data_IF_307331696099
#
_entry.id   IF_307331696099
#
_cell.length_a   1.000
_cell.length_b   1.000
_cell.length_c   1.000
_cell.angle_alpha   90.00
_cell.angle_beta   90.00
_cell.angle_gamma   90.00
#
_symmetry.space_group_name_H-M   'P 1'
#
loop_
_entity.id
_entity.type
_entity.pdbx_description
1 polymer ?
#
# COMPACT_ATOMS: atom_id res chain seq x y z
N UNK A 1 -34.01 -2.82 -27.51
CA UNK A 1 -35.14 -3.72 -26.36
C UNK A 1 -35.33 -3.08 -24.87
N UNK A 2 -33.56 -3.26 -24.78
CA UNK A 2 -33.42 -2.73 -23.35
C UNK A 2 -33.91 -0.62 -22.80
N UNK A 3 -34.25 -0.40 -23.52
CA UNK A 3 -34.58 1.17 -23.59
C UNK A 3 -36.36 0.84 -23.28
N UNK A 4 -36.60 0.23 -23.32
CA UNK A 4 -38.49 -0.43 -23.11
C UNK A 4 -38.70 -0.29 -22.09
N UNK A 5 -37.99 -1.40 -21.40
CA UNK A 5 -38.13 -1.85 -19.87
C UNK A 5 -38.03 -1.09 -18.30
N UNK A 6 -37.11 -0.14 -19.21
CA UNK A 6 -36.81 0.98 -17.55
C UNK A 6 -37.77 2.28 -17.65
N UNK A 7 -38.77 2.25 -18.90
CA UNK A 7 -40.01 3.31 -18.55
C UNK A 7 -41.12 3.11 -18.08
N UNK A 8 -41.30 1.26 -18.03
CA UNK A 8 -42.77 0.85 -16.94
C UNK A 8 -42.84 0.83 -15.68
N UNK A 9 -41.44 1.14 -14.68
CA UNK A 9 -41.34 0.91 -13.45
C UNK A 9 -41.85 2.15 -13.12
N UNK A 10 -41.70 3.19 -12.99
CA UNK A 10 -42.00 4.57 -12.68
C UNK A 10 -44.00 5.12 -13.20
N UNK A 11 -44.83 4.54 -12.89
CA UNK A 11 -45.91 4.87 -13.02
C UNK A 11 -46.72 4.29 -11.83
N UNK A 12 -46.33 4.83 -10.21
CA UNK A 12 -47.42 4.44 -9.62
C UNK A 12 -48.00 6.01 -9.41
N UNK A 13 -49.08 6.38 -9.73
CA UNK A 13 -49.71 7.24 -9.26
C UNK A 13 -50.57 7.40 -8.09
N UNK A 14 -49.85 8.15 -6.44
CA UNK A 14 -51.18 7.81 -5.83
C UNK A 14 -51.29 9.17 -5.73
N UNK A 15 -52.52 9.20 -6.08
CA UNK A 15 -53.27 10.42 -5.82
C UNK A 15 -53.23 10.69 -4.48
N UNK A 16 -52.59 12.05 -3.93
CA UNK A 16 -53.61 12.72 -3.01
C UNK A 16 -51.78 13.02 -2.26
N UNK A 17 -50.59 12.67 -2.15
CA UNK A 17 -49.75 13.34 -1.44
C UNK A 17 -48.85 14.31 -2.11
N UNK A 18 -48.88 15.55 -2.12
CA UNK A 18 -47.84 16.61 -2.62
C UNK A 18 -46.83 16.35 -1.67
N UNK A 19 -45.81 15.35 -1.96
CA UNK A 19 -44.91 15.66 -1.02
C UNK A 19 -43.84 17.08 -1.29
N UNK A 20 -44.15 17.79 -0.72
CA UNK A 20 -42.99 19.03 -1.10
C UNK A 20 -41.81 18.60 0.09
N UNK A 21 -40.89 17.50 -0.29
CA UNK A 21 -39.89 17.26 0.03
C UNK A 21 -38.99 18.15 -0.35
N UNK A 22 -38.13 19.13 0.13
CA UNK A 22 -36.64 20.00 -0.56
C UNK A 22 -36.11 19.01 -1.69
N UNK A 23 -35.83 18.89 -2.70
CA UNK A 23 -35.37 18.38 -3.50
C UNK A 23 -33.78 18.20 -2.77
N UNK A 24 -33.52 17.14 -2.25
CA UNK A 24 -32.52 16.73 -1.51
C UNK A 24 -31.31 16.82 -2.88
N UNK A 25 -29.94 18.06 -2.01
CA UNK A 25 -29.13 17.67 -2.85
C UNK A 25 -28.69 16.51 -3.55
N UNK A 26 -28.10 16.11 -4.79
CA UNK A 26 -27.75 14.98 -5.56
C UNK A 26 -26.73 14.42 -4.56
N UNK A 27 -26.97 13.03 -4.29
CA UNK A 27 -26.02 12.28 -3.64
C UNK A 27 -24.49 12.71 -3.77
N UNK A 28 -23.84 13.19 -5.00
CA UNK A 28 -22.75 13.50 -5.54
C UNK A 28 -22.43 14.66 -5.83
N UNK A 29 -23.19 16.05 -4.96
CA UNK A 29 -23.23 17.35 -5.29
C UNK A 29 -22.14 17.43 -3.96
N UNK A 30 -22.14 16.90 -2.98
CA UNK A 30 -21.06 17.20 -2.25
C UNK A 30 -19.47 16.89 -2.15
N UNK A 31 -19.11 15.89 -3.64
CA UNK A 31 -17.76 15.64 -4.18
C UNK A 31 -17.20 16.07 -4.54
N UNK A 32 -15.99 17.40 -4.12
CA UNK A 32 -15.43 17.58 -4.76
C UNK A 32 -14.21 17.37 -5.82
N UNK A 33 -13.79 17.73 -7.06
CA UNK A 33 -12.82 17.30 -8.04
C UNK A 33 -12.03 16.91 -6.97
N UNK A 34 -10.70 15.79 -6.74
CA UNK A 34 -9.65 15.89 -6.51
C UNK A 34 -8.72 15.86 -7.14
N UNK A 35 -7.15 16.86 -6.33
CA UNK A 35 -6.39 17.32 -7.41
C UNK A 35 -5.75 16.41 -8.43
N UNK A 36 -4.84 16.78 -9.58
CA UNK A 36 -3.99 15.81 -9.81
C UNK A 36 -3.27 14.95 -9.37
N UNK A 37 -3.01 13.45 -9.63
CA UNK A 37 -2.47 12.71 -9.08
C UNK A 37 -0.85 13.01 -9.24
N UNK A 38 0.09 13.53 -8.04
CA UNK A 38 1.09 13.65 -8.42
C UNK A 38 2.06 13.08 -8.41
N UNK A 39 2.26 11.96 -9.25
CA UNK A 39 2.83 10.82 -9.54
C UNK A 39 2.40 10.67 -11.17
N UNK A 40 1.59 10.68 -11.78
CA UNK A 40 1.25 10.26 -12.97
C UNK A 40 1.00 11.65 -13.72
N UNK A 41 0.90 13.04 -13.30
CA UNK A 41 0.93 14.20 -13.18
C UNK A 41 2.46 15.05 -14.17
N UNK A 42 3.38 14.41 -13.07
CA UNK A 42 4.95 13.68 -13.45
C UNK A 42 5.13 13.31 -14.98
N UNK A 43 4.49 12.64 -14.76
CA UNK A 43 4.53 11.42 -16.07
C UNK A 43 4.19 12.20 -17.42
N UNK A 44 3.14 12.90 -17.26
CA UNK A 44 2.25 13.81 -18.10
C UNK A 44 3.49 14.82 -18.77
N UNK A 45 3.75 15.80 -17.52
CA UNK A 45 5.12 16.36 -17.79
C UNK A 45 6.37 16.29 -18.39
N UNK A 46 6.73 15.00 -17.83
CA UNK A 46 7.81 14.27 -18.82
C UNK A 46 7.41 14.06 -20.42
N UNK A 47 6.22 13.82 -20.20
CA UNK A 47 6.07 13.42 -22.18
C UNK A 47 5.56 14.66 -22.93
N UNK A 48 5.05 15.69 -22.40
CA UNK A 48 4.82 17.03 -22.88
C UNK A 48 6.72 17.68 -23.09
N UNK A 49 7.83 17.17 -22.49
CA UNK A 49 8.63 18.23 -22.76
C UNK A 49 9.59 17.81 -23.57
N UNK A 50 10.11 18.42 -24.57
CA UNK A 50 10.84 18.20 -25.54
C UNK A 50 12.55 17.72 -25.29
N UNK A 51 13.08 18.29 -23.98
CA UNK A 51 14.39 18.20 -23.88
C UNK A 51 15.07 16.83 -24.05
N UNK A 52 15.70 16.83 -24.64
CA UNK A 52 16.03 14.83 -25.65
C UNK A 52 17.17 14.48 -24.31
N UNK A 53 17.82 15.34 -23.17
CA UNK A 53 18.19 14.69 -22.29
C UNK A 53 17.42 14.70 -20.73
N UNK A 54 16.29 14.71 -21.08
CA UNK A 54 15.10 14.47 -20.09
C UNK A 54 15.33 12.81 -19.36
N UNK A 55 15.17 12.43 -18.03
CA UNK A 55 14.94 11.28 -17.18
C UNK A 55 13.69 11.60 -16.17
N UNK A 56 12.69 10.32 -16.33
CA UNK A 56 11.64 10.51 -16.03
C UNK A 56 12.21 9.22 -14.68
N UNK A 57 12.05 9.85 -13.57
CA UNK A 57 12.21 9.69 -12.20
C UNK A 57 10.59 9.63 -11.89
N UNK A 58 9.69 9.55 -12.57
CA UNK A 58 8.19 9.99 -11.78
C UNK A 58 7.82 8.64 -11.16
N UNK A 59 8.18 7.50 -11.77
CA UNK A 59 7.86 6.17 -10.85
C UNK A 59 9.08 5.48 -11.00
N UNK A 60 8.94 4.40 -9.76
CA UNK A 60 10.14 3.61 -9.23
C UNK A 60 9.81 2.33 -9.92
N UNK A 61 10.58 2.20 -11.29
CA UNK A 61 10.15 1.06 -12.07
C UNK A 61 12.07 0.16 -12.58
N UNK A 62 12.33 -0.65 -12.45
CA UNK A 62 13.62 -0.69 -12.98
C UNK A 62 13.47 -0.71 -14.05
N UNK A 63 15.03 0.06 -14.71
CA UNK A 63 15.32 0.31 -16.19
C UNK A 63 16.43 -0.57 -16.11
N UNK A 64 16.97 -1.36 -17.88
CA UNK A 64 17.83 -1.87 -17.85
C UNK A 64 18.75 -0.65 -18.67
N UNK A 65 19.90 -1.23 -18.89
CA UNK A 65 21.07 0.14 -19.23
C UNK A 65 20.84 0.79 -20.51
N UNK A 66 19.67 -0.12 -21.17
CA UNK A 66 19.31 0.81 -22.26
C UNK A 66 18.03 1.51 -22.48
N UNK A 67 17.51 2.03 -21.25
CA UNK A 67 16.44 2.82 -20.70
C UNK A 67 15.18 1.70 -20.67
N UNK A 68 14.88 0.73 -20.96
CA UNK A 68 14.14 0.04 -20.89
C UNK A 68 13.43 -1.01 -20.00
N UNK A 69 12.16 -1.58 -19.19
CA UNK A 69 11.43 -2.38 -18.81
C UNK A 69 12.06 -3.84 -18.85
N UNK A 70 13.01 -4.62 -18.39
CA UNK A 70 13.68 -5.73 -18.96
C UNK A 70 12.79 -6.78 -18.64
N UNK A 71 12.53 -7.90 -19.74
CA UNK A 71 11.21 -8.78 -19.40
C UNK A 71 11.84 -10.31 -18.70
N UNK A 72 11.57 -10.34 -17.52
CA UNK A 72 12.09 -11.20 -16.79
C UNK A 72 12.03 -13.04 -17.44
N UNK A 73 13.44 -13.75 -17.62
CA UNK A 73 12.77 -14.99 -18.14
C UNK A 73 12.26 -15.50 -17.23
N UNK A 74 12.34 -15.77 -16.14
CA UNK A 74 11.82 -16.25 -14.87
C UNK A 74 10.10 -16.46 -14.88
N UNK A 75 10.09 -15.14 -14.81
CA UNK A 75 8.34 -14.45 -15.44
C UNK A 75 7.47 -15.36 -16.71
N UNK A 76 8.23 -15.43 -18.13
CA UNK A 76 7.81 -15.63 -19.00
C UNK A 76 7.96 -17.29 -18.98
N UNK A 77 8.72 -17.82 -18.27
CA UNK A 77 8.71 -19.53 -18.04
C UNK A 77 7.46 -19.58 -16.98
N UNK A 78 7.44 -19.24 -16.17
CA UNK A 78 5.75 -18.98 -15.32
C UNK A 78 4.42 -18.97 -15.88
N UNK A 79 4.68 -18.13 -16.90
CA UNK A 79 3.18 -17.99 -17.90
C UNK A 79 3.10 -18.76 -18.58
N UNK A 80 4.05 -19.16 -19.28
CA UNK A 80 4.01 -20.51 -20.34
C UNK A 80 3.84 -22.13 -19.50
N UNK A 81 4.29 -21.65 -18.43
CA UNK A 81 3.61 -23.13 -17.77
C UNK A 81 2.28 -22.92 -17.17
N UNK A 82 1.73 -21.61 -16.63
CA UNK A 82 0.44 -21.58 -16.06
C UNK A 82 -0.99 -21.77 -17.42
N UNK A 83 -0.42 -21.36 -18.44
CA UNK A 83 -0.91 -21.59 -20.29
C UNK A 83 -1.25 -22.82 -20.19
N UNK A 84 0.25 -23.98 -20.31
CA UNK A 84 0.06 -24.89 -20.73
C UNK A 84 -0.55 -26.05 -19.68
N UNK A 85 -1.15 -25.52 -18.39
CA UNK A 85 -1.72 -26.03 -17.29
C UNK A 85 -2.94 -26.50 -17.42
N UNK A 86 -3.60 -25.17 -18.02
CA UNK A 86 -4.93 -24.88 -18.59
C UNK A 86 -5.89 -25.32 -17.69
N UNK A 87 -5.68 -24.91 -16.68
CA UNK A 87 -6.27 -25.03 -15.55
C UNK A 87 -7.60 -24.21 -15.04
N UNK A 88 -8.74 -24.46 -14.51
CA UNK A 88 -10.14 -23.43 -14.21
C UNK A 88 -9.80 -22.19 -13.69
N UNK A 89 -10.40 -21.43 -13.85
CA UNK A 89 -10.02 -20.04 -13.13
C UNK A 89 -11.25 -19.80 -11.90
N UNK A 90 -11.32 -20.79 -10.58
CA UNK A 90 -12.35 -20.65 -9.94
C UNK A 90 -12.09 -19.57 -9.06
N UNK A 91 -13.47 -19.19 -7.60
CA UNK A 91 -12.50 -18.50 -6.67
C UNK A 91 -11.61 -18.83 -5.89
N UNK A 92 -11.23 -18.48 -5.19
CA UNK A 92 -9.95 -18.69 -4.16
C UNK A 92 -10.18 -18.83 -3.02
N UNK A 93 -9.53 -19.77 -1.93
CA UNK A 93 -9.66 -19.62 -0.69
C UNK A 93 -9.34 -18.50 -0.40
N UNK A 94 -10.03 -17.67 0.81
CA UNK A 94 -10.05 -17.03 1.77
C UNK A 94 -8.69 -15.79 1.81
N UNK A 95 -7.41 -17.15 2.43
CA UNK A 95 -6.07 -17.17 2.44
C UNK A 95 -5.78 -16.72 1.15
N UNK A 96 -5.96 -17.26 -0.01
CA UNK A 96 -5.52 -17.28 -1.41
C UNK A 96 -5.15 -18.78 -1.58
N UNK A 97 -3.92 -18.77 -2.41
CA UNK A 97 -3.43 -19.36 -3.34
C UNK A 97 -1.86 -20.39 -1.89
N UNK A 98 -2.42 -21.52 -1.28
CA UNK A 98 -0.99 -22.22 -0.20
C UNK A 98 -0.12 -22.58 -0.69
N UNK A 99 0.39 -22.46 -2.04
CA UNK A 99 1.25 -22.42 -2.66
C UNK A 99 2.33 -21.32 -2.71
N UNK A 100 1.49 -20.01 -3.12
CA UNK A 100 1.52 -18.83 -3.22
C UNK A 100 2.16 -18.78 -1.70
N UNK A 101 1.13 -18.57 -0.52
CA UNK A 101 1.47 -18.29 0.53
C UNK A 101 2.88 -19.05 1.11
N UNK A 102 3.06 -19.97 0.89
CA UNK A 102 4.11 -20.85 1.19
C UNK A 102 5.19 -20.47 0.28
N UNK A 103 5.28 -20.26 -0.86
CA UNK A 103 6.40 -19.88 -1.28
C UNK A 103 6.98 -18.16 -1.23
N UNK A 104 6.04 -17.37 -0.38
CA UNK A 104 6.16 -16.05 -0.32
C UNK A 104 6.85 -16.16 1.31
N UNK A 105 6.33 -17.06 2.39
CA UNK A 105 7.30 -16.93 3.51
C UNK A 105 8.42 -17.41 3.51
N UNK A 106 8.54 -18.55 2.86
CA UNK A 106 10.01 -19.05 2.33
C UNK A 106 11.00 -18.16 1.68
N UNK A 107 10.39 -17.25 0.73
CA UNK A 107 10.94 -16.23 0.50
C UNK A 107 11.53 -14.94 1.11
N UNK A 108 10.77 -14.74 2.11
CA UNK A 108 10.97 -13.46 3.12
C UNK A 108 11.81 -13.54 4.15
N UNK A 109 11.52 -14.95 5.03
CA UNK A 109 12.15 -15.46 6.08
C UNK A 109 13.45 -16.75 5.96
N UNK A 110 13.19 -16.95 4.76
CA UNK A 110 13.71 -18.17 4.43
C UNK A 110 13.46 -19.81 4.89
N UNK A 111 13.63 -21.00 3.93
CA UNK A 111 12.67 -21.63 4.42
C UNK A 111 13.24 -22.94 5.70
N UNK A 112 14.31 -22.58 6.15
CA UNK A 112 14.59 -23.31 6.74
C UNK A 112 14.47 -21.93 8.26
N UNK A 113 13.93 -20.93 8.45
CA UNK A 113 13.54 -20.08 10.04
C UNK A 113 13.25 -20.43 10.79
N UNK A 114 13.07 -20.20 11.97
CA UNK A 114 12.57 -20.88 13.20
C UNK A 114 10.90 -20.14 12.56
N UNK A 115 10.66 -19.20 12.38
CA UNK A 115 9.41 -18.57 11.87
C UNK A 115 8.60 -19.23 11.23
N UNK A 116 9.05 -19.96 10.19
CA UNK A 116 8.50 -20.55 8.85
C UNK A 116 8.67 -22.26 9.89
N UNK A 117 9.39 -22.47 10.43
CA UNK A 117 9.38 -23.82 10.74
C UNK A 117 8.13 -23.91 12.00
N UNK A 118 8.13 -22.83 13.00
CA UNK A 118 7.51 -23.19 14.06
C UNK A 118 5.96 -22.82 13.66
N UNK A 119 5.87 -22.41 12.78
CA UNK A 119 4.76 -21.88 11.95
C UNK A 119 4.42 -20.58 12.86
N UNK A 120 4.46 -19.63 13.08
CA UNK A 120 4.95 -18.42 13.71
C UNK A 120 3.78 -17.41 12.74
N UNK A 121 4.31 -17.64 10.82
CA UNK A 121 4.19 -16.67 9.88
C UNK A 121 2.41 -17.10 9.57
N UNK A 122 2.26 -16.61 9.17
CA UNK A 122 0.54 -16.30 8.69
C UNK A 122 0.57 -15.60 6.79
N UNK A 123 0.61 -16.41 6.11
CA UNK A 123 0.57 -15.19 5.24
C UNK A 123 -1.16 -15.17 4.27
N UNK A 124 -1.33 -14.17 3.96
CA UNK A 124 -2.91 -13.55 2.87
C UNK A 124 -2.57 -13.01 2.04
N UNK A 125 -3.10 -13.80 1.03
CA UNK A 125 -2.89 -13.05 -0.53
C UNK A 125 -3.98 -12.34 -0.77
N UNK A 126 -3.40 -10.73 -1.18
CA UNK A 126 -4.36 -9.71 -1.30
C UNK A 126 -4.27 -8.93 -2.81
N UNK A 127 -4.20 -7.87 -3.40
CA UNK A 127 -4.86 -7.22 -4.32
C UNK A 127 -3.49 -6.49 -4.21
N UNK A 128 -2.47 -6.64 -4.78
CA UNK A 128 -1.25 -5.74 -4.65
C UNK A 128 -0.57 -5.44 -3.24
N UNK A 129 0.06 -4.27 -2.93
CA UNK A 129 0.73 -4.10 -2.20
C UNK A 129 -0.48 -3.08 -1.57
N UNK A 130 -0.77 -2.17 -2.00
CA UNK A 130 -2.35 -1.33 -1.75
C UNK A 130 -2.96 -2.19 -0.62
N UNK A 131 -3.83 -2.95 -1.42
CA UNK A 131 -4.48 -4.13 -0.80
C UNK A 131 -4.34 -4.93 0.65
N UNK A 132 -2.82 -5.34 0.54
CA UNK A 132 -2.16 -6.05 1.63
C UNK A 132 -2.07 -5.17 3.00
N UNK A 133 -1.42 -4.00 2.74
CA UNK A 133 -1.09 -2.63 3.22
C UNK A 133 -3.16 -2.31 4.25
N UNK A 134 -3.92 -2.16 3.30
CA UNK A 134 -5.55 -1.98 3.56
C UNK A 134 -5.81 -2.69 4.46
N UNK A 135 -5.85 -4.35 4.05
CA UNK A 135 -6.44 -5.36 5.03
C UNK A 135 -5.56 -5.63 6.03
N UNK A 136 -4.51 -5.25 6.34
CA UNK A 136 -3.04 -5.02 7.85
C UNK A 136 -3.66 -3.90 7.81
N UNK A 137 -4.02 -2.56 7.74
CA UNK A 137 -4.74 -1.11 8.74
C UNK A 137 -5.89 -1.82 9.18
N UNK A 138 -6.77 -2.67 8.88
CA UNK A 138 -8.26 -2.37 9.08
C UNK A 138 -8.15 -3.97 10.24
N UNK A 139 -7.39 -5.08 9.88
CA UNK A 139 -7.10 -5.68 10.95
C UNK A 139 -7.00 -5.52 11.92
N UNK A 140 -5.32 -4.40 12.01
CA UNK A 140 -4.91 -3.64 13.12
C UNK A 140 -5.84 -2.73 13.99
N UNK A 141 -6.40 -2.61 13.60
CA UNK A 141 -7.43 -1.14 13.76
C UNK A 141 -8.72 -1.89 14.44
N UNK A 142 -8.93 -2.83 14.30
CA UNK A 142 -10.05 -4.01 14.86
C UNK A 142 -9.13 -4.35 16.59
N UNK A 143 -8.08 -4.57 16.66
CA UNK A 143 -7.40 -5.28 17.43
C UNK A 143 -6.43 -4.16 19.10
N UNK A 144 -6.15 -3.42 17.89
CA UNK A 144 -6.00 -2.11 18.58
C UNK A 144 -5.98 -0.87 18.64
N UNK A 145 -7.95 -0.52 18.31
CA UNK A 145 -8.59 0.80 18.04
C UNK A 145 -7.92 1.86 18.40
N UNK A 146 -7.51 1.97 19.30
CA UNK A 146 -7.03 3.38 20.32
C UNK A 146 -4.77 3.21 19.76
N UNK A 147 -4.30 2.88 18.85
CA UNK A 147 -3.10 2.90 19.04
C UNK A 147 -3.17 4.46 17.63
N UNK A 148 -1.75 4.89 17.93
CA UNK A 148 -1.23 5.96 16.96
C UNK A 148 -0.59 5.37 16.21
N UNK A 149 -0.76 5.22 14.83
CA UNK A 149 0.62 4.91 13.55
C UNK A 149 1.27 6.18 13.59
N UNK A 150 2.49 5.99 13.40
CA UNK A 150 3.80 6.65 12.75
C UNK A 150 4.72 6.18 11.89
N UNK A 151 4.29 6.74 10.74
CA UNK A 151 5.48 6.60 9.70
C UNK A 151 6.44 7.46 8.91
N UNK A 152 7.51 6.98 8.28
CA UNK A 152 8.46 7.57 7.80
C UNK A 152 8.40 9.06 7.20
N UNK A 153 9.16 10.14 7.58
CA UNK A 153 8.84 11.14 7.20
C UNK A 153 10.58 11.68 6.07
N UNK A 154 10.12 11.58 4.71
CA UNK A 154 9.01 11.53 3.87
C UNK A 154 8.52 9.57 3.77
N UNK A 155 7.35 9.41 3.18
CA UNK A 155 6.98 8.28 3.32
C UNK A 155 6.16 8.37 1.63
N UNK A 156 6.40 6.67 1.24
CA UNK A 156 5.06 6.45 0.42
C UNK A 156 3.65 6.77 0.60
N UNK A 157 3.46 8.03 0.18
CA UNK A 157 1.73 8.50 0.30
C UNK A 157 1.02 7.59 0.77
N UNK A 158 0.59 6.67 -0.22
CA UNK A 158 -0.33 5.82 0.17
C UNK A 158 -0.27 4.91 1.40
N UNK A 159 0.45 4.92 2.62
CA UNK A 159 0.86 5.04 3.96
C UNK A 159 0.16 5.51 4.51
N UNK A 160 0.24 7.34 4.52
CA UNK A 160 -1.23 7.91 5.55
C UNK A 160 -2.59 7.71 4.71
N UNK A 161 -2.77 7.51 3.58
CA UNK A 161 -3.95 7.43 3.07
C UNK A 161 -4.59 5.88 3.71
N UNK A 162 -4.27 4.97 3.95
CA UNK A 162 -4.42 3.78 3.66
C UNK A 162 -4.78 3.52 5.80
N UNK A 163 -3.84 4.18 6.23
CA UNK A 163 -3.95 3.72 7.86
C UNK A 163 -4.98 4.67 8.54
N UNK A 164 -4.94 6.27 7.75
CA UNK A 164 -6.41 7.16 7.99
C UNK A 164 -8.24 6.85 7.47
N UNK A 165 -7.61 5.92 6.44
CA UNK A 165 -9.31 5.57 5.88
C UNK A 165 -9.31 4.04 6.83
N UNK A 166 -8.24 3.47 7.16
CA UNK A 166 -9.07 2.49 8.66
C UNK A 166 -9.03 3.11 9.99
N UNK A 167 -9.49 4.37 9.90
CA UNK A 167 -9.65 5.51 11.20
C UNK A 167 -8.49 5.71 12.12
N UNK A 168 -7.24 5.07 11.60
CA UNK A 168 -6.10 5.81 12.59
C UNK A 168 -5.51 7.02 12.66
N UNK A 169 -5.31 7.71 13.47
CA UNK A 169 -4.21 9.13 13.62
C UNK A 169 -2.96 8.96 13.23
N UNK A 170 -2.54 9.33 12.25
CA UNK A 170 -1.32 8.65 11.57
C UNK A 170 -0.15 9.90 11.96
N UNK A 171 0.77 9.85 12.87
CA UNK A 171 1.92 10.61 12.89
C UNK A 171 2.79 10.36 11.69
N UNK A 172 3.94 11.90 12.26
CA UNK A 172 5.67 11.29 11.31
C UNK A 172 6.43 11.28 12.64
N UNK A 173 7.60 10.54 11.83
CA UNK A 173 8.57 10.32 12.44
C UNK A 173 10.18 10.46 11.89
N UNK A 174 10.98 11.45 12.11
CA UNK A 174 12.47 12.35 11.19
C UNK A 174 12.70 10.62 10.52
N UNK A 175 13.05 10.59 9.33
CA UNK A 175 13.78 9.56 8.66
C UNK A 175 14.78 10.18 7.58
N UNK A 176 15.09 11.18 7.07
CA UNK A 176 15.88 11.18 6.02
C UNK A 176 16.15 12.41 6.35
N UNK A 177 17.34 13.02 5.99
CA UNK A 177 18.46 14.15 5.82
C UNK A 177 18.96 14.30 4.89
N UNK A 178 18.45 15.20 4.15
CA UNK A 178 18.71 15.97 3.09
C UNK A 178 20.08 16.17 2.75
N UNK A 179 20.62 16.81 3.57
CA UNK A 179 22.03 17.05 3.93
C UNK A 179 23.22 15.99 3.45
N UNK A 180 23.01 15.25 4.12
CA UNK A 180 23.54 13.78 4.07
C UNK A 180 23.38 13.04 2.97
N UNK A 181 22.14 12.84 2.32
CA UNK A 181 21.63 11.99 1.98
C UNK A 181 20.91 10.40 2.26
N UNK A 182 20.75 10.41 3.19
CA UNK A 182 21.22 9.21 4.22
C UNK A 182 20.04 9.57 5.17
N UNK A 183 20.06 8.45 5.82
CA UNK A 183 18.93 8.19 7.34
C UNK A 183 19.42 8.81 8.33
N UNK A 184 18.45 9.76 8.87
CA UNK A 184 18.22 10.67 10.19
C UNK A 184 18.59 9.43 11.20
N UNK A 185 18.97 8.71 11.71
CA UNK A 185 18.95 7.87 12.54
C UNK A 185 18.85 8.32 14.19
N UNK A 186 19.29 9.51 14.32
CA UNK A 186 19.82 9.91 15.69
C UNK A 186 18.30 10.57 16.05
N UNK A 187 18.08 11.12 15.00
CA UNK A 187 15.88 11.92 15.08
C UNK A 187 15.30 10.37 15.06
N UNK A 188 15.24 9.51 14.06
CA UNK A 188 14.47 8.60 14.20
C UNK A 188 14.29 7.69 15.17
N UNK A 189 15.94 7.43 16.28
CA UNK A 189 15.46 6.73 17.61
C UNK A 189 15.28 7.22 18.88
N UNK A 190 15.34 8.70 18.76
CA UNK A 190 14.31 9.59 19.52
C UNK A 190 13.03 9.76 19.52
N UNK A 191 12.82 9.76 18.56
CA UNK A 191 11.38 9.93 18.00
C UNK A 191 10.69 8.27 18.39
N UNK A 192 11.32 7.19 18.10
CA UNK A 192 10.70 6.12 18.44
C UNK A 192 10.86 5.61 19.86
N UNK A 193 11.75 6.17 20.87
CA UNK A 193 11.89 6.18 22.41
C UNK A 193 10.82 7.04 23.08
N UNK A 194 10.80 8.22 22.31
CA UNK A 194 9.15 9.31 22.73
C UNK A 194 7.74 8.66 22.60
N UNK A 195 7.82 7.86 21.19
CA UNK A 195 6.37 7.28 21.17
C UNK A 195 5.76 6.43 22.21
N UNK A 196 4.78 6.84 22.29
CA UNK A 196 3.38 5.57 23.31
C UNK A 196 3.69 4.21 23.28
N UNK A 197 3.48 3.53 24.35
CA UNK A 197 3.62 2.36 24.50
C UNK A 197 2.02 1.72 23.45
N UNK A 198 2.34 0.48 22.83
CA UNK A 198 1.36 0.10 22.01
C UNK A 198 1.03 0.96 20.91
N UNK A 199 1.62 2.22 20.64
CA UNK A 199 1.91 2.10 19.02
C UNK A 199 2.01 1.60 17.87
N UNK A 200 1.83 1.75 16.77
CA UNK A 200 2.31 1.37 15.53
C UNK A 200 3.48 2.04 14.62
N UNK A 201 4.54 1.29 14.60
CA UNK A 201 5.51 2.01 13.18
C UNK A 201 5.73 1.23 12.30
N UNK A 202 5.10 2.01 10.96
CA UNK A 202 5.76 1.59 9.75
C UNK A 202 7.33 1.63 9.24
N UNK A 203 7.87 0.50 9.29
CA UNK A 203 9.39 0.58 9.06
C UNK A 203 9.03 0.02 7.78
N UNK A 204 9.78 0.46 6.81
CA UNK A 204 10.28 0.06 5.47
C UNK A 204 11.72 -0.95 5.56
N UNK A 205 11.71 -2.32 5.12
CA UNK A 205 13.09 -3.26 5.68
C UNK A 205 13.88 -3.24 4.90
N UNK A 206 13.66 -2.80 3.41
CA UNK A 206 14.79 -2.07 2.61
C UNK A 206 13.75 -1.52 1.32
N UNK A 207 14.59 -0.63 0.76
CA UNK A 207 14.48 -0.03 -0.78
C UNK A 207 13.48 1.50 0.02
N UNK A 208 13.79 1.83 0.76
CA UNK A 208 12.46 2.96 1.81
C UNK A 208 12.10 3.57 -0.06
N UNK A 209 10.83 3.97 0.72
CA UNK A 209 10.13 5.11 -0.31
C UNK A 209 9.43 6.05 0.17
N UNK A 210 10.43 7.15 -0.55
CA UNK A 210 10.63 7.26 -1.59
C UNK A 210 12.21 7.28 -1.84
N UNK A 211 12.94 7.88 -0.35
CA UNK A 211 14.33 8.28 -0.08
C UNK A 211 15.18 7.59 -1.19
N UNK A 212 15.03 5.85 -0.61
CA UNK A 212 16.17 4.85 -1.19
C UNK A 212 17.57 4.67 0.19
N UNK A 213 17.25 5.31 0.96
CA UNK A 213 17.76 5.80 2.02
C UNK A 213 17.82 4.26 2.80
N UNK A 214 18.44 3.57 3.35
CA UNK A 214 18.50 2.47 4.30
C UNK A 214 18.86 1.97 5.34
N UNK A 215 18.46 1.46 6.80
CA UNK A 215 19.23 1.34 7.49
C UNK A 215 20.05 0.17 7.56
N UNK A 216 21.35 0.28 8.26
CA UNK A 216 22.11 -0.76 8.11
C UNK A 216 22.01 -1.88 9.19
N UNK A 217 22.62 -3.06 9.20
CA UNK A 217 22.40 -4.18 10.12
C UNK A 217 22.22 -3.50 11.69
N UNK A 218 23.33 -2.69 11.62
CA UNK A 218 23.92 -2.34 13.36
C UNK A 218 22.58 -1.71 13.57
N UNK A 219 22.03 -0.54 12.85
CA UNK A 219 20.79 0.24 12.89
C UNK A 219 19.70 -0.44 12.98
N UNK A 220 19.50 -1.25 12.38
CA UNK A 220 18.67 -2.35 12.91
C UNK A 220 18.35 -2.79 14.10
N UNK A 221 19.57 -3.44 14.59
CA UNK A 221 19.42 -4.28 16.27
C UNK A 221 19.09 -2.74 16.99
N UNK A 222 19.32 -1.60 16.83
CA UNK A 222 19.02 -0.52 17.75
C UNK A 222 17.52 -0.32 18.04
N UNK A 223 16.89 -0.43 16.72
CA UNK A 223 15.49 0.04 16.40
C UNK A 223 14.63 -1.14 16.75
N UNK A 224 14.93 -2.32 16.84
CA UNK A 224 14.92 -3.62 17.02
C UNK A 224 14.22 -3.35 18.48
N UNK A 225 15.44 -3.18 19.37
CA UNK A 225 15.94 -3.03 20.99
C UNK A 225 14.89 -1.81 21.56
N UNK A 226 14.49 -0.70 20.60
CA UNK A 226 13.95 0.47 21.48
C UNK A 226 12.23 -0.07 20.85
N UNK A 227 12.23 -0.64 19.79
CA UNK A 227 10.61 -1.24 20.14
C UNK A 227 10.39 -2.16 20.48
N UNK A 228 11.10 -3.04 20.70
CA UNK A 228 11.06 -4.21 22.19
C UNK A 228 10.73 -3.81 23.12
N UNK A 229 11.66 -2.64 23.81
CA UNK A 229 11.73 -2.21 24.95
C UNK A 229 10.42 -1.14 25.25
N UNK A 230 9.80 0.15 24.31
CA UNK A 230 8.92 0.61 24.06
C UNK A 230 7.36 -0.05 24.24
N UNK A 231 7.72 -1.54 23.77
CA UNK A 231 6.58 -1.91 23.56
C UNK A 231 5.53 -1.36 22.29
N UNK A 232 5.83 -1.18 21.19
CA UNK A 232 5.89 -0.88 20.09
C UNK A 232 5.46 -2.10 19.35
#
# INVERSE_FOLDING_TARGET
LQSLLIRRFFKLTFDGITMNAPLSAPLFAAIEMAPRDPILGITEAFNADQNPEKTNLGVGVYYDDNGKVPLLACVQKAEALLMAKAAPRTYLPIEGLAAYDKAVQELVFGADSEVVQSKRAITAQAIGGTGALKLGADFLKRFSPDAQVYISDPSWENHRALFESAGFIVNNYPYYDANTRGVNFAGMLDALKSMPAGSIVLLHACCHNPTGADLSDAQWVQVIDVVTQRGL
#
